data_IF_098162020925
#
_entry.id   IF_098162020925
#
_cell.length_a   1.000
_cell.length_b   1.000
_cell.length_c   1.000
_cell.angle_alpha   90.00
_cell.angle_beta   90.00
_cell.angle_gamma   90.00
#
_symmetry.space_group_name_H-M   'P 1'
#
loop_
_entity.id
_entity.type
_entity.pdbx_description
1 polymer ?
#
# COMPACT_ATOMS: atom_id res chain seq x y z
N UNK A 1 2.10 -17.39 -10.83
CA UNK A 1 1.74 -16.38 -11.91
C UNK A 1 0.83 -15.03 -10.77
N UNK A 2 1.72 -14.41 -10.30
CA UNK A 2 0.95 -13.63 -9.07
C UNK A 2 0.82 -12.16 -10.06
N UNK A 3 -0.39 -11.72 -9.39
CA UNK A 3 -1.30 -10.91 -10.15
C UNK A 3 -1.02 -9.87 -10.05
N UNK A 4 -0.51 -9.11 -10.93
CA UNK A 4 -0.20 -7.41 -10.98
C UNK A 4 -2.04 -6.78 -11.20
N UNK A 5 -2.50 -6.18 -10.65
CA UNK A 5 -3.39 -5.25 -10.48
C UNK A 5 -3.80 -3.99 -10.40
N UNK A 6 -3.21 -3.59 -11.92
CA UNK A 6 -3.36 -1.67 -11.95
C UNK A 6 -4.69 -1.57 -12.12
N UNK A 7 -4.83 -0.51 -10.57
CA UNK A 7 -6.54 -0.46 -10.20
C UNK A 7 -6.76 1.06 -11.14
N UNK A 8 -7.51 1.18 -11.82
CA UNK A 8 -8.25 2.38 -12.46
C UNK A 8 -9.47 2.82 -11.97
N UNK A 9 -9.39 4.21 -11.59
CA UNK A 9 -10.41 4.62 -10.31
C UNK A 9 -11.19 5.59 -11.62
N UNK A 10 -12.15 5.06 -12.05
CA UNK A 10 -13.17 7.03 -12.45
C UNK A 10 -14.37 7.05 -11.50
N UNK A 11 -13.98 8.71 -11.01
CA UNK A 11 -14.91 9.14 -10.32
C UNK A 11 -16.07 9.70 -11.05
N UNK A 12 -17.13 9.38 -11.26
CA UNK A 12 -18.60 9.79 -11.31
C UNK A 12 -19.24 10.90 -10.41
N UNK A 13 -19.24 12.32 -11.34
CA UNK A 13 -19.57 13.60 -10.37
C UNK A 13 -21.16 13.43 -9.94
N UNK A 14 -21.63 13.56 -8.80
CA UNK A 14 -22.98 13.07 -8.57
C UNK A 14 -24.58 14.15 -9.88
N UNK A 15 -25.00 13.39 -10.11
CA UNK A 15 -25.99 13.93 -10.78
C UNK A 15 -27.12 14.82 -9.89
N UNK A 16 -27.09 15.60 -10.01
CA UNK A 16 -27.59 16.91 -9.42
C UNK A 16 -29.30 16.83 -10.54
N UNK A 17 -30.23 16.51 -10.10
CA UNK A 17 -31.82 16.46 -10.26
C UNK A 17 -32.02 17.80 -10.40
N UNK A 18 -32.04 18.60 -11.35
CA UNK A 18 -33.11 19.50 -11.47
C UNK A 18 -34.34 19.17 -11.44
N UNK A 19 -35.33 19.75 -10.16
CA UNK A 19 -36.53 19.62 -10.50
C UNK A 19 -36.84 21.10 -11.54
N UNK A 20 -37.28 20.69 -12.49
CA UNK A 20 -38.33 21.71 -13.27
C UNK A 20 -40.02 21.94 -12.55
N UNK A 21 -40.02 23.13 -12.23
CA UNK A 21 -40.83 24.02 -11.93
C UNK A 21 -41.15 25.31 -13.65
N UNK A 22 -42.51 24.56 -14.20
CA UNK A 22 -42.71 25.10 -15.10
C UNK A 22 -43.70 26.63 -15.05
N UNK A 23 -43.12 27.68 -15.31
CA UNK A 23 -44.12 28.89 -15.25
C UNK A 23 -43.99 29.90 -16.58
N UNK A 24 -44.64 29.93 -17.13
CA UNK A 24 -45.20 30.96 -18.23
C UNK A 24 -44.31 32.38 -18.02
N UNK A 25 -43.64 32.60 -19.26
CA UNK A 25 -43.75 34.48 -19.36
C UNK A 25 -43.04 34.71 -20.79
N UNK A 26 -43.77 35.06 -21.74
CA UNK A 26 -42.80 36.12 -22.80
C UNK A 26 -42.03 37.23 -22.40
N UNK A 27 -41.11 36.85 -22.87
CA UNK A 27 -40.65 38.28 -23.37
C UNK A 27 -38.71 37.88 -23.85
N UNK A 28 -38.73 38.41 -25.02
CA UNK A 28 -37.74 38.58 -25.97
C UNK A 28 -36.13 39.22 -25.77
N UNK A 29 -35.55 39.15 -24.95
CA UNK A 29 -34.29 39.96 -25.16
C UNK A 29 -32.93 39.02 -25.15
N UNK A 30 -31.98 38.64 -25.77
CA UNK A 30 -30.87 38.07 -26.26
C UNK A 30 -30.30 38.02 -25.10
N UNK A 31 -29.86 37.39 -23.42
CA UNK A 31 -28.61 37.30 -23.27
C UNK A 31 -28.50 36.07 -23.52
N UNK A 32 -27.03 36.04 -23.95
CA UNK A 32 -26.39 34.86 -24.14
C UNK A 32 -25.74 34.59 -23.29
N UNK A 33 -26.77 33.51 -22.26
CA UNK A 33 -26.36 32.63 -21.12
C UNK A 33 -24.95 31.96 -21.35
N UNK A 34 -23.51 32.42 -21.26
CA UNK A 34 -22.66 31.62 -20.87
C UNK A 34 -23.23 30.57 -20.21
N UNK A 35 -23.26 29.51 -19.96
CA UNK A 35 -22.73 28.59 -19.17
C UNK A 35 -21.93 28.01 -19.31
N UNK A 36 -21.25 28.33 -17.71
CA UNK A 36 -19.85 27.49 -17.50
C UNK A 36 -20.00 26.40 -17.61
N UNK A 37 -19.16 25.63 -18.90
CA UNK A 37 -19.07 24.42 -19.36
C UNK A 37 -18.02 24.07 -18.02
N UNK A 38 -18.54 23.84 -16.87
CA UNK A 38 -17.79 23.45 -15.99
C UNK A 38 -18.03 21.82 -15.73
N UNK A 39 -18.08 20.96 -16.99
CA UNK A 39 -17.57 19.20 -16.44
C UNK A 39 -16.58 19.43 -15.51
N UNK A 40 -16.91 19.07 -14.45
CA UNK A 40 -16.05 18.61 -13.58
C UNK A 40 -15.42 17.06 -14.57
N UNK A 41 -13.82 17.45 -15.06
CA UNK A 41 -13.26 16.50 -15.45
C UNK A 41 -12.85 15.50 -14.75
N UNK A 42 -13.46 14.34 -14.38
CA UNK A 42 -13.28 13.34 -13.73
C UNK A 42 -11.63 12.84 -13.72
N UNK A 43 -10.93 13.33 -12.56
CA UNK A 43 -9.44 13.03 -13.00
C UNK A 43 -9.08 11.56 -12.80
N UNK A 44 -8.65 11.11 -13.95
CA UNK A 44 -8.63 9.18 -13.88
C UNK A 44 -7.06 9.66 -13.41
N UNK A 45 -6.68 8.47 -12.70
CA UNK A 45 -5.52 8.29 -11.95
C UNK A 45 -5.51 6.83 -12.11
N UNK A 46 -4.54 6.01 -11.87
CA UNK A 46 -3.97 4.90 -12.01
C UNK A 46 -2.83 4.81 -10.59
N UNK A 47 -3.11 3.56 -9.37
CA UNK A 47 -1.71 2.76 -8.93
C UNK A 47 -1.91 1.88 -9.24
N UNK A 48 -0.69 1.21 -8.65
CA UNK A 48 0.05 0.18 -8.58
C UNK A 48 -0.92 -0.88 -6.86
N UNK A 49 -0.88 -2.27 -7.14
CA UNK A 49 -1.18 -2.73 -6.41
C UNK A 49 -0.87 -4.16 -6.06
N UNK A 50 0.19 -4.64 -5.29
CA UNK A 50 1.06 -5.85 -5.36
C UNK A 50 1.40 -6.45 -3.94
N UNK A 51 1.56 -7.34 -4.19
CA UNK A 51 1.74 -8.74 -2.49
C UNK A 51 1.81 -9.71 -2.67
N UNK A 52 2.88 -10.52 -1.63
CA UNK A 52 3.05 -12.12 -1.80
C UNK A 52 4.32 -12.23 -2.74
N UNK A 53 4.71 -11.18 -2.92
CA UNK A 53 6.49 -11.27 -3.54
C UNK A 53 7.48 -10.56 -3.12
N UNK A 54 8.85 -10.78 -3.55
CA UNK A 54 9.13 -12.25 -3.89
C UNK A 54 9.02 -12.80 -2.90
N UNK A 55 9.15 -14.42 -3.15
CA UNK A 55 9.17 -15.57 -2.03
C UNK A 55 10.31 -16.76 -2.91
N UNK A 56 10.85 -16.62 -3.91
CA UNK A 56 11.34 -17.56 -4.54
C UNK A 56 13.18 -16.81 -5.11
N UNK A 57 14.31 -17.69 -5.24
CA UNK A 57 15.11 -16.88 -6.00
C UNK A 57 14.91 -16.67 -7.59
N UNK A 58 13.64 -17.02 -8.43
CA UNK A 58 13.45 -17.18 -9.25
C UNK A 58 12.75 -15.50 -9.48
N UNK A 59 11.63 -15.40 -8.38
CA UNK A 59 10.80 -14.20 -8.14
C UNK A 59 11.71 -12.98 -7.73
N UNK A 60 12.54 -13.12 -6.99
CA UNK A 60 13.85 -11.77 -6.54
C UNK A 60 14.58 -11.93 -7.85
N UNK A 61 15.04 -12.43 -9.09
CA UNK A 61 15.53 -12.45 -10.51
C UNK A 61 14.48 -11.44 -11.03
N UNK A 62 12.79 -11.67 -11.14
CA UNK A 62 12.59 -11.15 -11.95
C UNK A 62 11.41 -10.08 -11.24
N UNK A 63 11.49 -9.35 -9.86
CA UNK A 63 11.02 -8.12 -9.36
C UNK A 63 11.93 -7.15 -9.91
N UNK A 64 12.84 -6.79 -10.14
CA UNK A 64 13.66 -5.82 -10.69
C UNK A 64 12.72 -5.07 -12.11
N UNK A 65 12.24 -6.01 -12.99
CA UNK A 65 11.66 -5.63 -14.22
C UNK A 65 10.29 -5.61 -14.04
N UNK A 66 9.62 -5.83 -12.79
CA UNK A 66 8.27 -5.35 -12.01
C UNK A 66 8.33 -4.25 -11.96
N UNK A 67 9.68 -3.96 -10.75
CA UNK A 67 9.82 -2.30 -10.97
C UNK A 67 9.72 -1.74 -12.12
N UNK A 68 10.63 -1.88 -12.62
CA UNK A 68 10.97 -1.28 -14.00
C UNK A 68 9.54 -0.49 -14.93
N UNK A 69 8.75 -2.12 -15.05
CA UNK A 69 7.54 -1.80 -15.76
C UNK A 69 6.51 -1.00 -15.21
N UNK A 70 6.67 -0.93 -13.86
CA UNK A 70 5.65 -0.06 -12.94
C UNK A 70 6.14 1.87 -13.06
N UNK A 71 7.54 1.18 -12.91
CA UNK A 71 8.31 3.04 -13.46
C UNK A 71 8.01 3.70 -14.44
N UNK A 72 7.68 2.28 -15.19
CA UNK A 72 7.25 3.30 -17.08
C UNK A 72 6.04 3.83 -16.94
N UNK A 73 4.93 3.17 -15.90
CA UNK A 73 3.56 3.37 -16.01
C UNK A 73 3.23 4.83 -15.03
N UNK A 74 2.57 5.79 -15.43
CA UNK A 74 2.18 6.88 -14.61
C UNK A 74 1.23 6.83 -13.47
N UNK A 75 1.90 5.66 -12.13
CA UNK A 75 1.30 5.31 -11.32
C UNK A 75 1.31 6.62 -10.45
N UNK A 76 0.57 7.08 -9.70
CA UNK A 76 0.51 8.18 -8.51
C UNK A 76 0.56 7.12 -7.39
N UNK A 77 0.84 6.37 -6.78
CA UNK A 77 1.45 5.45 -5.83
C UNK A 77 1.41 4.15 -6.20
N UNK A 78 2.07 3.39 -5.37
CA UNK A 78 2.22 1.44 -5.32
C UNK A 78 1.68 1.62 -3.91
N UNK A 79 0.81 0.27 -3.91
CA UNK A 79 0.32 -0.12 -2.60
C UNK A 79 1.19 -1.60 -2.21
N UNK A 80 1.92 -2.17 -1.77
CA UNK A 80 2.39 -3.58 -1.15
C UNK A 80 0.98 -4.27 -0.38
N UNK A 81 0.55 -4.97 -0.41
CA UNK A 81 -0.42 -5.63 0.93
C UNK A 81 0.25 -6.45 1.62
N UNK A 82 1.38 -6.64 2.22
CA UNK A 82 1.91 -7.56 2.71
C UNK A 82 2.79 -9.04 2.39
N UNK A 83 3.15 -9.51 2.84
CA UNK A 83 4.22 -10.85 2.27
C UNK A 83 5.26 -11.05 1.49
N UNK A 84 5.92 -9.23 1.80
CA UNK A 84 7.21 -9.40 1.27
C UNK A 84 8.38 -10.22 0.95
N UNK A 85 7.91 -11.68 1.37
CA UNK A 85 8.89 -12.73 1.61
C UNK A 85 8.14 -13.64 1.88
N UNK A 86 8.84 -15.05 1.63
CA UNK A 86 7.84 -16.52 2.30
C UNK A 86 8.61 -16.55 3.64
N UNK A 87 7.33 -17.15 3.92
CA UNK A 87 7.24 -17.58 5.25
C UNK A 87 8.20 -18.61 6.00
N UNK A 88 9.16 -18.60 5.32
CA UNK A 88 10.53 -19.59 5.34
C UNK A 88 10.25 -21.05 5.84
N UNK A 89 8.63 -21.39 5.40
CA UNK A 89 8.55 -22.84 6.12
C UNK A 89 8.67 -23.80 5.06
N UNK A 90 10.04 -24.36 5.17
CA UNK A 90 10.58 -25.28 3.97
C UNK A 90 11.64 -24.49 2.95
N UNK A 91 11.79 -23.20 3.67
CA UNK A 91 13.07 -22.68 2.93
C UNK A 91 14.48 -23.13 2.54
N UNK A 92 15.27 -22.93 1.63
CA UNK A 92 16.34 -23.37 1.68
C UNK A 92 16.90 -22.29 0.05
N UNK A 93 18.67 -22.49 0.80
CA UNK A 93 19.67 -21.74 0.10
C UNK A 93 19.37 -21.64 -1.55
N UNK A 94 18.73 -23.28 -1.84
CA UNK A 94 18.43 -22.96 -3.57
C UNK A 94 17.11 -22.64 -4.39
N UNK A 95 16.41 -22.51 -3.59
CA UNK A 95 14.96 -21.99 -3.86
C UNK A 95 14.63 -20.69 -3.46
N UNK A 96 14.94 -20.58 -2.16
CA UNK A 96 14.64 -19.20 -1.11
C UNK A 96 15.09 -17.80 -2.19
N UNK A 97 14.69 -16.52 -1.42
CA UNK A 97 14.90 -15.56 -1.88
C UNK A 97 15.25 -14.77 -1.31
N UNK A 98 16.38 -15.49 -0.39
CA UNK A 98 17.08 -14.95 1.02
C UNK A 98 16.83 -15.66 2.12
N UNK A 99 17.27 -15.47 3.50
CA UNK A 99 16.81 -15.76 4.73
C UNK A 99 15.71 -15.48 5.17
N UNK A 100 14.71 -16.15 5.32
CA UNK A 100 13.07 -15.39 5.43
C UNK A 100 13.43 -14.41 6.89
N UNK A 101 13.15 -13.39 7.24
CA UNK A 101 12.95 -12.62 8.32
C UNK A 101 14.30 -12.38 9.01
N UNK A 102 15.31 -12.03 8.14
CA UNK A 102 17.04 -11.90 8.48
C UNK A 102 16.79 -10.09 8.45
N UNK A 103 17.74 -9.88 9.13
CA UNK A 103 18.26 -7.82 9.16
C UNK A 103 18.90 -7.74 7.40
N UNK A 104 19.26 -8.99 6.74
CA UNK A 104 19.93 -8.94 5.61
C UNK A 104 18.64 -8.69 4.32
N UNK A 105 17.50 -9.85 4.69
CA UNK A 105 16.06 -9.67 3.80
C UNK A 105 15.39 -8.66 3.94
N UNK A 106 15.00 -8.09 5.21
CA UNK A 106 14.46 -6.46 5.41
C UNK A 106 15.16 -5.60 4.62
N UNK A 107 16.49 -5.38 5.00
CA UNK A 107 17.26 -4.47 3.97
C UNK A 107 16.96 -4.46 2.73
N UNK A 108 17.29 -5.61 1.89
CA UNK A 108 17.19 -6.23 -0.05
C UNK A 108 15.45 -5.47 0.50
N UNK A 109 14.49 -5.93 1.14
CA UNK A 109 13.09 -5.52 0.65
C UNK A 109 13.10 -3.86 0.84
N UNK A 110 13.76 -3.04 1.96
CA UNK A 110 13.75 -1.53 1.88
C UNK A 110 14.10 -0.79 0.48
N UNK A 111 15.51 -1.18 0.37
CA UNK A 111 15.86 -1.05 -0.52
C UNK A 111 15.52 -1.28 -2.34
N UNK A 112 14.39 -2.33 -2.39
CA UNK A 112 13.49 -2.76 -3.74
C UNK A 112 12.55 -1.50 -3.34
N UNK A 113 11.85 -1.60 -2.34
CA UNK A 113 10.84 -0.38 -1.99
C UNK A 113 11.12 0.98 -2.56
N UNK A 114 12.44 1.15 -2.21
CA UNK A 114 12.92 2.88 -2.56
C UNK A 114 13.24 2.91 -3.68
N UNK A 115 13.40 1.58 -4.67
CA UNK A 115 13.60 1.82 -6.17
C UNK A 115 12.12 2.07 -7.25
N UNK A 116 11.08 2.33 -6.20
CA UNK A 116 9.92 2.95 -7.32
C UNK A 116 9.63 4.27 -7.12
N UNK A 117 9.84 4.49 -8.42
CA UNK A 117 9.79 5.99 -8.61
C UNK A 117 8.31 6.83 -8.19
N UNK A 118 6.79 5.65 -8.38
CA UNK A 118 6.32 6.52 -7.28
C UNK A 118 5.96 6.47 -5.91
N UNK A 119 5.45 6.98 -5.15
CA UNK A 119 5.36 6.95 -4.02
C UNK A 119 5.11 5.62 -3.61
N UNK A 120 5.56 4.49 -2.21
CA UNK A 120 5.61 3.14 -2.06
C UNK A 120 4.98 3.27 -0.76
N UNK A 121 4.01 2.53 -0.56
CA UNK A 121 3.23 2.37 0.44
C UNK A 121 3.01 0.81 1.06
N UNK A 122 3.51 0.47 1.96
CA UNK A 122 3.39 -0.80 3.00
C UNK A 122 2.61 -1.58 3.56
N UNK A 123 1.77 -2.62 3.64
CA UNK A 123 0.88 -2.89 5.24
C UNK A 123 1.90 -3.78 5.70
N UNK A 124 2.01 -4.76 6.62
CA UNK A 124 2.66 -5.94 6.67
C UNK A 124 1.65 -7.04 6.62
N UNK A 125 2.47 -7.94 5.89
CA UNK A 125 1.47 -8.93 6.32
C UNK A 125 2.37 -10.01 7.12
N UNK A 126 1.55 -11.51 7.11
CA UNK A 126 1.97 -12.23 8.45
C UNK A 126 3.61 -12.95 8.40
N UNK A 127 4.07 -13.29 6.96
CA UNK A 127 5.43 -13.83 6.61
C UNK A 127 6.32 -12.32 7.04
N UNK A 128 5.90 -11.43 7.30
CA UNK A 128 6.80 -10.20 7.81
C UNK A 128 7.01 -10.17 8.98
N UNK A 129 6.63 -10.68 9.89
CA UNK A 129 7.05 -10.85 11.52
C UNK A 129 6.16 -12.19 12.09
N UNK A 130 4.52 -12.62 12.14
CA UNK A 130 4.05 -13.26 12.66
C UNK A 130 4.88 -15.07 12.43
N UNK A 131 5.32 -14.68 11.14
CA UNK A 131 5.21 -16.13 10.90
C UNK A 131 6.95 -16.45 11.16
N UNK A 132 8.07 -15.63 11.29
CA UNK A 132 9.26 -15.63 11.65
C UNK A 132 9.20 -16.81 12.83
N UNK A 133 8.59 -17.03 13.19
CA UNK A 133 8.72 -18.24 14.41
C UNK A 133 9.57 -19.49 14.02
N UNK A 134 9.14 -19.20 13.06
CA UNK A 134 8.91 -20.71 11.68
C UNK A 134 9.90 -20.64 10.64
N UNK A 135 10.81 -19.61 10.65
CA UNK A 135 11.37 -19.69 9.57
C UNK A 135 12.93 -19.96 9.31
N UNK A 136 13.28 -20.88 8.91
CA UNK A 136 14.63 -21.15 8.32
C UNK A 136 15.86 -20.46 8.03
N UNK A 137 16.97 -20.94 7.90
CA UNK A 137 17.52 -22.21 9.07
C UNK A 137 17.35 -21.53 10.27
N UNK A 138 17.10 -20.17 10.66
CA UNK A 138 16.56 -19.68 12.47
C UNK A 138 15.35 -19.09 12.46
N UNK A 139 14.79 -19.02 13.52
CA UNK A 139 13.75 -18.81 14.02
C UNK A 139 13.93 -17.27 14.72
N UNK A 140 13.23 -16.35 14.28
CA UNK A 140 13.01 -15.20 15.22
C UNK A 140 11.44 -15.00 16.15
N UNK A 141 11.84 -14.13 17.30
CA UNK A 141 10.87 -14.00 17.81
C UNK A 141 10.00 -12.71 17.02
N UNK A 142 8.73 -12.85 17.03
CA UNK A 142 7.58 -12.15 16.13
C UNK A 142 7.32 -10.84 16.38
N UNK A 143 7.36 -10.62 17.76
CA UNK A 143 6.97 -9.06 18.10
C UNK A 143 8.80 -8.38 18.00
N UNK A 144 9.36 -9.02 18.31
CA UNK A 144 11.06 -8.21 18.08
C UNK A 144 11.18 -7.98 16.21
N UNK A 145 10.39 -9.06 15.48
CA UNK A 145 10.32 -8.26 13.85
C UNK A 145 9.30 -8.03 13.66
N UNK A 146 8.26 -7.56 14.44
CA UNK A 146 7.16 -6.20 14.48
C UNK A 146 8.17 -4.81 14.58
N UNK A 147 8.43 -4.65 15.73
CA UNK A 147 9.10 -4.03 15.90
C UNK A 147 10.30 -3.21 14.90
N UNK A 148 10.90 -4.33 14.43
CA UNK A 148 11.85 -4.01 13.40
C UNK A 148 11.22 -3.45 11.90
N UNK A 149 10.37 -4.54 11.45
CA UNK A 149 9.46 -3.76 10.57
C UNK A 149 9.38 -2.30 10.64
N UNK A 150 8.29 -2.34 11.73
CA UNK A 150 7.43 -0.80 12.31
C UNK A 150 9.05 0.39 12.24
N UNK A 151 10.62 -0.11 12.70
CA UNK A 151 11.54 0.93 12.45
C UNK A 151 12.51 1.43 11.05
N UNK A 152 12.10 0.01 10.56
CA UNK A 152 12.80 0.48 8.83
C UNK A 152 11.96 0.78 7.99
N UNK A 153 10.70 0.09 7.56
CA UNK A 153 9.70 0.83 6.98
C UNK A 153 8.74 1.77 7.43
N UNK A 154 8.64 2.22 8.58
CA UNK A 154 7.76 3.41 9.30
C UNK A 154 7.81 4.55 10.17
N UNK A 155 9.91 4.71 9.64
CA UNK A 155 10.52 5.52 10.57
C UNK A 155 9.86 6.78 10.66
N UNK A 156 9.39 7.37 9.35
CA UNK A 156 8.60 8.42 9.11
C UNK A 156 7.61 8.96 9.26
N UNK A 157 6.52 10.35 8.29
CA UNK A 157 5.57 10.19 8.20
C UNK A 157 5.35 9.97 6.92
N UNK A 158 6.41 9.59 5.81
CA UNK A 158 6.84 9.71 4.07
C UNK A 158 6.40 8.42 3.74
N UNK A 159 6.06 8.45 2.86
CA UNK A 159 5.80 7.15 2.25
C UNK A 159 7.46 6.43 1.94
N UNK A 160 7.62 5.48 1.19
CA UNK A 160 8.88 5.20 0.98
C UNK A 160 8.45 5.77 -0.95
N UNK A 161 9.80 4.78 -1.36
CA UNK A 161 9.99 5.32 -3.13
C UNK A 161 10.78 6.58 -3.41
N UNK A 162 10.89 6.80 -4.88
CA UNK A 162 11.93 7.80 -5.15
C UNK A 162 11.03 9.16 -4.86
N UNK A 163 10.10 9.27 -5.34
CA UNK A 163 8.84 10.36 -5.01
C UNK A 163 8.29 9.66 -3.30
N UNK A 164 8.08 10.75 -3.02
CA UNK A 164 7.55 10.72 -1.47
C UNK A 164 6.07 11.20 -1.17
N UNK A 165 4.84 10.93 -0.13
CA UNK A 165 3.70 11.48 -0.05
C UNK A 165 3.61 11.25 1.65
N UNK A 166 3.14 12.36 2.11
CA UNK A 166 2.77 12.11 3.58
C UNK A 166 1.35 11.57 3.42
N UNK A 167 1.80 10.54 4.68
CA UNK A 167 0.71 9.77 5.27
C UNK A 167 0.69 9.65 6.56
N UNK A 168 -0.76 10.07 6.99
CA UNK A 168 -1.47 10.24 8.28
C UNK A 168 -1.26 9.03 9.52
N UNK A 169 -0.66 8.97 10.18
CA UNK A 169 -0.94 7.30 11.20
C UNK A 169 -1.31 7.37 12.08
N UNK A 170 -2.04 6.15 12.47
CA UNK A 170 -2.65 6.00 13.72
C UNK A 170 -2.04 6.49 14.91
N UNK A 171 -0.67 6.20 14.81
CA UNK A 171 0.62 6.28 15.42
C UNK A 171 0.95 7.96 16.23
N UNK A 172 0.26 8.57 15.30
CA UNK A 172 -0.02 10.33 15.57
C UNK A 172 -0.85 10.31 16.48
N UNK A 173 -1.83 9.61 17.45
CA UNK A 173 -2.61 10.06 18.40
C UNK A 173 -1.57 8.66 19.34
N UNK A 174 -1.18 9.51 20.54
CA UNK A 174 -0.40 8.74 21.70
C UNK A 174 -0.96 7.69 22.53
N UNK A 175 -2.54 7.51 22.09
CA UNK A 175 -3.14 6.04 22.57
C UNK A 175 -2.88 5.33 22.15
N UNK A 176 -1.66 5.55 20.61
CA UNK A 176 -1.89 4.18 19.32
C UNK A 176 -0.85 4.30 19.09
N UNK A 177 0.50 4.98 19.47
CA UNK A 177 1.55 5.33 19.63
C UNK A 177 3.04 4.27 18.56
N UNK A 178 1.68 3.31 19.25
CA UNK A 178 3.24 1.67 18.13
C UNK A 178 2.39 1.73 17.26
N UNK A 179 1.07 1.83 16.44
CA UNK A 179 0.65 1.24 15.59
C UNK A 179 0.96 2.38 14.25
N UNK A 180 2.39 2.34 14.02
CA UNK A 180 2.48 3.12 12.91
C UNK A 180 2.61 2.33 11.20
N UNK A 181 2.09 1.32 11.15
CA UNK A 181 1.95 0.77 9.90
C UNK A 181 0.83 0.81 9.81
N UNK A 182 -0.52 1.52 10.34
CA UNK A 182 -1.86 2.04 10.17
C UNK A 182 -1.60 3.50 9.48
N UNK A 183 -2.35 3.25 8.08
CA UNK A 183 -2.27 4.82 7.55
C UNK A 183 -3.26 5.03 6.69
N UNK A 184 -3.33 6.12 6.66
CA UNK A 184 -4.65 6.68 5.53
C UNK A 184 -3.52 8.10 4.89
N UNK A 185 -4.52 8.08 3.62
CA UNK A 185 -4.07 9.15 2.84
C UNK A 185 -5.04 9.64 1.94
N UNK A 186 -4.91 10.98 1.12
CA UNK A 186 -6.11 11.24 0.39
C UNK A 186 -5.68 11.21 -1.09
N UNK A 187 -5.77 10.68 -2.06
CA UNK A 187 -5.77 11.38 -3.43
C UNK A 187 -6.62 11.81 -4.18
N UNK A 188 -6.84 12.66 -5.13
CA UNK A 188 -8.33 13.62 -5.11
C UNK A 188 -9.24 13.50 -4.04
N UNK A 189 -10.24 13.18 -4.64
CA UNK A 189 -11.27 13.31 -3.20
C UNK A 189 -11.34 11.84 -2.66
N UNK A 190 -10.62 10.80 -2.98
CA UNK A 190 -10.68 9.46 -2.77
C UNK A 190 -9.82 9.58 -1.33
N UNK A 191 -10.27 8.75 -0.35
CA UNK A 191 -9.82 8.34 0.93
C UNK A 191 -8.85 6.88 1.19
N UNK A 192 -7.92 6.84 1.44
CA UNK A 192 -7.29 5.32 1.45
C UNK A 192 -6.75 5.12 2.61
N UNK A 193 -6.92 3.88 3.23
CA UNK A 193 -6.95 3.35 4.30
C UNK A 193 -6.02 2.38 4.29
N UNK A 194 -5.13 2.21 5.06
CA UNK A 194 -4.35 0.39 5.55
C UNK A 194 -4.61 0.02 6.85
N UNK A 195 -4.68 -0.93 6.91
CA UNK A 195 -5.27 -1.54 8.38
C UNK A 195 -4.27 -2.47 8.61
N UNK A 196 -3.40 -3.38 9.31
CA UNK A 196 -2.47 -4.17 9.56
C UNK A 196 -3.49 -5.14 10.13
N UNK A 197 -4.27 -5.91 9.31
CA UNK A 197 -4.40 -7.27 10.18
C UNK A 197 -4.22 -8.68 9.11
N UNK A 198 -3.18 -9.75 10.28
CA UNK A 198 -2.80 -10.86 9.13
C UNK A 198 -3.28 -11.65 9.46
N UNK A 199 -3.03 -12.91 8.76
CA UNK A 199 -2.93 -14.04 9.01
C UNK A 199 -2.67 -14.69 10.23
N UNK A 200 -2.39 -15.89 10.56
CA UNK A 200 -1.51 -16.60 11.48
C UNK A 200 -2.41 -16.82 12.46
N UNK A 201 -3.26 -15.80 12.45
CA UNK A 201 -4.62 -15.86 14.35
C UNK A 201 -3.78 -14.11 14.09
N UNK A 202 -3.21 -13.06 14.05
CA UNK A 202 -2.73 -12.09 13.78
C UNK A 202 -1.82 -12.14 15.38
N UNK A 203 -1.05 -12.89 15.49
CA UNK A 203 -0.19 -13.76 16.49
C UNK A 203 -0.72 -14.35 17.99
N UNK A 204 -2.39 -14.25 17.85
CA UNK A 204 -2.96 -13.99 19.22
C UNK A 204 -2.88 -15.69 19.77
N UNK A 205 -2.80 -15.77 20.99
CA UNK A 205 -2.15 -16.83 21.72
C UNK A 205 -0.78 -17.34 21.96
N UNK A 206 -0.02 -17.00 20.55
CA UNK A 206 1.47 -17.45 21.17
C UNK A 206 2.42 -16.13 21.79
N UNK A 207 2.10 -14.73 22.20
CA UNK A 207 2.33 -14.31 23.16
C UNK A 207 1.35 -13.23 24.19
N UNK A 208 1.74 -13.66 25.57
CA UNK A 208 0.62 -12.95 26.59
C UNK A 208 0.54 -11.48 25.94
N UNK A 209 1.65 -10.85 25.49
CA UNK A 209 0.83 -9.18 25.34
C UNK A 209 0.88 -9.20 23.66
N UNK A 210 0.18 -9.01 23.54
CA UNK A 210 -0.71 -8.69 22.05
C UNK A 210 -1.05 -7.06 21.90
N UNK A 211 -0.39 -6.65 21.22
CA UNK A 211 0.13 -5.68 21.10
C UNK A 211 0.47 -5.46 19.50
N UNK A 212 0.23 -6.38 18.95
CA UNK A 212 0.39 -6.45 16.78
C UNK A 212 -1.31 -5.30 16.75
#
# INVERSE_FOLDING_TARGET
MHLEVIMRIHEKAPRFLASNILLCGLFIAGCAINRPSGESQVERFEFGLIGDLPYTAEDEKKFPNLIEDMNKANLVFVVHNGDFQADGNGWNEKTGGGEPCSDETFQNRLDLAQSFNAPFILTPGDNDWTDCHRAKPRTFDPLERLTKVRGMFFAGDQSLGQRTMHLTRQSENPKYAKFRENLRWNYGDILFVTVHMVGSNNNLGRTRDMDA
#
